data_IF_358909988827
#
_entry.id   IF_358909988827
#
_cell.length_a   1.000
_cell.length_b   1.000
_cell.length_c   1.000
_cell.angle_alpha   90.00
_cell.angle_beta   90.00
_cell.angle_gamma   90.00
#
_symmetry.space_group_name_H-M   'P 1'
#
loop_
_entity.id
_entity.type
_entity.pdbx_description
1 polymer ?
#
# COMPACT_ATOMS: atom_id res chain seq x y z
N UNK A 1 -1.18 3.35 -10.39
CA UNK A 1 0.20 3.57 -9.67
C UNK A 1 0.61 4.42 -9.98
N UNK A 2 1.83 5.47 -8.82
CA UNK A 2 2.11 6.77 -9.23
C UNK A 2 3.41 6.80 -8.04
N UNK A 3 3.44 8.53 -8.07
CA UNK A 3 4.69 9.10 -7.32
C UNK A 3 4.14 9.66 -6.75
N UNK A 4 4.88 9.87 -4.84
CA UNK A 4 4.31 10.48 -4.47
C UNK A 4 5.85 10.58 -3.56
N UNK A 5 5.39 11.84 -2.41
CA UNK A 5 6.84 12.66 -1.40
C UNK A 5 6.67 11.89 -0.62
N UNK A 6 7.93 10.99 0.00
CA UNK A 6 7.91 10.10 1.32
C UNK A 6 8.98 10.87 1.89
N UNK A 7 8.87 12.42 1.75
CA UNK A 7 10.03 13.07 2.89
C UNK A 7 9.47 14.77 2.03
N UNK A 8 11.10 15.97 3.21
CA UNK A 8 11.03 16.59 2.44
C UNK A 8 12.15 16.87 1.21
N UNK A 9 13.00 15.62 1.22
CA UNK A 9 13.85 15.69 0.12
C UNK A 9 13.68 14.47 -0.85
N UNK A 10 12.58 13.60 -0.44
CA UNK A 10 12.63 12.24 -0.44
C UNK A 10 11.19 11.76 -1.55
N UNK A 11 11.44 11.34 -2.26
CA UNK A 11 10.28 10.57 -3.51
C UNK A 11 9.93 9.35 -3.55
N UNK A 12 9.20 8.69 -3.44
CA UNK A 12 8.52 7.31 -4.06
C UNK A 12 7.94 7.14 -4.82
N UNK A 13 8.19 5.94 -6.16
CA UNK A 13 7.61 5.59 -7.36
C UNK A 13 7.57 4.55 -7.78
N UNK A 14 5.95 3.97 -7.57
CA UNK A 14 5.71 2.54 -7.48
C UNK A 14 5.15 2.14 -9.20
N UNK A 15 5.47 1.60 -9.59
CA UNK A 15 6.02 0.94 -10.84
C UNK A 15 5.81 -0.56 -10.94
N UNK A 16 4.87 -0.84 -11.99
CA UNK A 16 5.24 -2.79 -12.63
C UNK A 16 6.74 -2.61 -13.65
N UNK A 17 7.41 -3.50 -13.70
CA UNK A 17 8.89 -3.65 -14.54
C UNK A 17 8.76 -5.26 -14.95
N UNK A 18 9.21 -5.42 -15.87
CA UNK A 18 9.34 -6.51 -16.82
C UNK A 18 10.64 -7.54 -15.60
N UNK A 19 10.23 -8.34 -15.04
CA UNK A 19 11.09 -9.19 -14.04
C UNK A 19 12.11 -10.00 -14.92
N UNK A 20 12.42 -10.34 -15.87
CA UNK A 20 13.73 -10.64 -16.47
C UNK A 20 14.72 -9.61 -16.63
N UNK A 21 13.98 -8.58 -16.91
CA UNK A 21 15.16 -7.26 -16.94
C UNK A 21 15.57 -7.10 -15.26
N UNK A 22 14.70 -7.33 -14.33
CA UNK A 22 15.53 -6.86 -13.21
C UNK A 22 16.35 -8.10 -13.03
N UNK A 23 16.35 -9.69 -13.29
CA UNK A 23 17.45 -10.51 -13.30
C UNK A 23 18.35 -10.41 -13.52
N UNK A 24 18.25 -10.62 -15.23
CA UNK A 24 19.56 -10.30 -16.09
C UNK A 24 19.65 -9.48 -16.69
N UNK A 25 19.00 -7.86 -16.39
CA UNK A 25 19.30 -6.73 -17.36
C UNK A 25 19.99 -5.60 -15.69
N UNK A 26 19.55 -5.73 -15.21
CA UNK A 26 20.37 -4.84 -13.93
C UNK A 26 19.81 -3.48 -14.35
N UNK A 27 18.51 -2.95 -14.47
CA UNK A 27 18.00 -1.95 -14.85
C UNK A 27 18.62 -0.60 -13.72
N UNK A 28 19.16 0.54 -14.10
CA UNK A 28 19.29 1.62 -13.35
C UNK A 28 18.15 3.12 -13.21
N UNK A 29 18.18 3.55 -12.74
CA UNK A 29 17.05 4.37 -12.24
C UNK A 29 17.62 5.89 -11.53
N UNK A 30 17.36 7.00 -12.54
CA UNK A 30 17.92 7.91 -12.55
C UNK A 30 16.74 8.88 -12.08
N UNK A 31 16.45 9.66 -11.53
CA UNK A 31 15.59 10.95 -10.59
C UNK A 31 16.12 12.14 -11.10
N UNK A 32 15.31 12.47 -11.68
CA UNK A 32 15.59 14.55 -12.33
C UNK A 32 14.33 15.09 -11.55
N UNK A 33 14.25 16.18 -10.97
CA UNK A 33 13.73 17.35 -10.27
C UNK A 33 14.07 18.57 -11.27
N UNK A 34 12.78 19.27 -12.19
CA UNK A 34 12.77 20.16 -12.50
C UNK A 34 12.28 21.50 -12.14
N UNK A 35 12.41 22.58 -11.45
CA UNK A 35 11.92 23.41 -10.76
C UNK A 35 10.95 24.05 -12.29
N UNK A 36 9.84 24.94 -11.80
CA UNK A 36 8.99 25.90 -12.99
C UNK A 36 9.92 27.41 -12.82
N UNK A 37 10.67 27.75 -11.55
CA UNK A 37 11.07 29.10 -11.54
C UNK A 37 12.54 28.86 -12.10
N UNK A 38 13.32 28.00 -12.32
CA UNK A 38 14.35 27.88 -12.12
C UNK A 38 14.99 26.94 -13.26
N UNK A 39 16.03 27.18 -14.27
CA UNK A 39 16.66 26.49 -15.83
C UNK A 39 17.01 25.07 -15.11
N UNK A 40 17.96 24.89 -13.82
CA UNK A 40 18.78 24.18 -13.15
C UNK A 40 17.67 22.92 -12.30
N UNK A 41 18.15 21.58 -13.28
CA UNK A 41 17.69 20.32 -12.52
C UNK A 41 18.32 20.18 -11.49
N UNK A 42 17.75 19.08 -10.42
CA UNK A 42 18.65 18.28 -9.99
C UNK A 42 18.02 17.15 -9.73
N UNK A 43 19.33 16.24 -10.04
CA UNK A 43 19.88 14.79 -10.18
C UNK A 43 19.98 14.08 -9.31
N UNK A 44 19.47 12.97 -8.84
CA UNK A 44 20.12 11.64 -7.90
C UNK A 44 19.78 10.33 -8.30
N UNK A 45 20.43 9.61 -8.04
CA UNK A 45 20.34 8.23 -8.65
C UNK A 45 19.00 7.61 -7.51
N UNK A 46 18.06 6.95 -8.47
CA UNK A 46 17.03 6.26 -7.59
C UNK A 46 17.64 5.02 -6.84
N UNK A 47 17.33 4.76 -5.63
CA UNK A 47 17.25 3.26 -4.80
C UNK A 47 15.72 2.25 -5.24
N UNK A 48 16.41 1.01 -6.12
CA UNK A 48 15.28 0.27 -6.65
C UNK A 48 15.11 -0.71 -5.39
N UNK A 49 14.04 -0.65 -4.93
CA UNK A 49 13.46 -1.81 -4.11
C UNK A 49 12.54 -3.15 -4.68
N UNK A 50 12.30 -4.12 -4.93
CA UNK A 50 11.53 -5.11 -5.80
C UNK A 50 11.07 -5.89 -4.74
N UNK A 51 9.66 -5.70 -4.12
CA UNK A 51 8.93 -6.04 -3.06
C UNK A 51 8.72 -7.48 -3.13
N UNK A 52 8.93 -8.29 -4.38
CA UNK A 52 8.41 -9.76 -4.69
C UNK A 52 9.94 -10.38 -4.49
N UNK A 53 9.19 -11.18 -2.83
CA UNK A 53 10.54 -11.72 -2.09
C UNK A 53 11.16 -12.99 -2.83
N UNK A 54 9.41 -13.60 -3.10
CA UNK A 54 9.41 -15.23 -3.51
C UNK A 54 9.78 -15.69 -4.89
N UNK A 55 9.53 -14.07 -6.15
CA UNK A 55 9.69 -14.65 -7.52
C UNK A 55 9.11 -15.65 -8.17
N UNK A 56 7.94 -15.31 -7.72
CA UNK A 56 6.35 -15.84 -8.30
C UNK A 56 6.66 -15.92 -9.88
N UNK A 57 6.20 -16.83 -10.61
CA UNK A 57 6.05 -17.09 -11.86
C UNK A 57 5.45 -16.21 -12.73
N UNK A 58 5.77 -14.75 -12.92
CA UNK A 58 4.76 -13.34 -13.44
C UNK A 58 5.81 -12.84 -14.70
N UNK A 59 5.72 -12.42 -15.17
CA UNK A 59 6.00 -11.64 -16.25
C UNK A 59 6.58 -10.54 -15.86
N UNK A 60 5.71 -9.79 -15.20
CA UNK A 60 5.50 -8.10 -14.09
C UNK A 60 6.06 -8.41 -12.95
N UNK A 61 7.00 -7.90 -12.05
CA UNK A 61 7.39 -7.34 -10.67
C UNK A 61 6.79 -6.17 -10.56
N UNK A 62 5.99 -6.10 -8.98
CA UNK A 62 6.43 -4.24 -8.42
C UNK A 62 7.45 -3.78 -8.20
N UNK A 63 7.79 -2.49 -8.63
CA UNK A 63 9.01 -2.10 -8.74
C UNK A 63 8.79 -0.97 -7.99
N UNK A 64 9.54 -0.49 -6.50
CA UNK A 64 9.48 0.89 -5.67
C UNK A 64 10.87 1.98 -5.97
N UNK A 65 10.86 2.55 -6.96
CA UNK A 65 12.31 3.54 -6.84
C UNK A 65 12.02 4.75 -6.01
N UNK A 66 13.03 4.87 -4.94
CA UNK A 66 13.16 5.71 -3.90
C UNK A 66 14.32 6.80 -4.48
N UNK A 67 13.74 8.05 -4.75
CA UNK A 67 14.97 9.29 -5.19
C UNK A 67 14.95 9.97 -4.09
N UNK A 68 16.20 10.00 -3.31
CA UNK A 68 16.87 10.94 -2.07
C UNK A 68 17.22 12.46 -3.00
N UNK A 69 16.84 13.11 -2.64
CA UNK A 69 17.52 14.56 -3.09
C UNK A 69 19.16 14.83 -1.79
N UNK A 70 20.04 15.34 -2.28
CA UNK A 70 20.92 15.92 -1.05
C UNK A 70 20.84 17.13 -1.04
N UNK A 71 19.47 17.60 -1.39
CA UNK A 71 19.06 19.00 -1.11
C UNK A 71 18.39 19.22 0.31
N UNK A 72 17.96 20.01 1.22
CA UNK A 72 16.99 19.87 2.77
C UNK A 72 15.62 19.48 1.80
N UNK A 73 15.60 20.17 1.23
CA UNK A 73 14.03 20.70 1.08
C UNK A 73 13.70 20.69 -0.33
N UNK A 74 13.15 19.87 -0.97
CA UNK A 74 12.62 20.07 -2.79
C UNK A 74 11.46 20.87 -2.55
N UNK A 75 11.60 21.87 -3.43
CA UNK A 75 10.67 22.67 -3.96
C UNK A 75 10.34 23.53 -2.88
N UNK A 76 11.24 23.93 -1.98
CA UNK A 76 11.30 24.85 -0.78
C UNK A 76 10.29 26.34 -1.14
N UNK A 77 10.79 26.89 -2.21
CA UNK A 77 10.07 28.15 -2.74
C UNK A 77 9.14 28.11 -3.02
N UNK A 78 8.15 26.62 -2.77
CA UNK A 78 6.53 26.30 -3.58
C UNK A 78 6.06 26.91 -4.62
N UNK A 79 7.29 27.45 -5.42
CA UNK A 79 6.80 27.61 -6.95
C UNK A 79 6.81 26.66 -7.58
N UNK A 80 6.37 25.04 -7.40
CA UNK A 80 6.66 23.95 -8.58
C UNK A 80 6.78 23.40 -9.12
N UNK A 81 7.20 21.97 -10.09
CA UNK A 81 8.36 21.41 -10.44
C UNK A 81 7.47 20.13 -10.88
N UNK A 82 8.30 19.83 -12.14
CA UNK A 82 8.00 18.26 -11.88
C UNK A 82 9.21 17.26 -11.67
N UNK A 83 8.88 15.82 -11.13
CA UNK A 83 9.71 15.19 -11.01
C UNK A 83 9.80 14.21 -12.32
N UNK A 84 10.99 13.96 -13.35
CA UNK A 84 10.79 12.78 -14.26
C UNK A 84 11.94 11.74 -13.84
N UNK A 85 11.59 10.63 -13.98
CA UNK A 85 12.28 9.26 -14.12
C UNK A 85 13.18 8.83 -15.03
N UNK A 86 14.68 8.93 -15.00
CA UNK A 86 15.15 7.98 -16.19
C UNK A 86 15.03 6.70 -15.93
N UNK A 87 14.46 5.87 -16.78
CA UNK A 87 14.55 4.24 -16.61
C UNK A 87 15.54 3.46 -17.57
N UNK A 88 16.35 3.25 -17.31
CA UNK A 88 17.54 2.66 -18.24
C UNK A 88 17.70 1.25 -18.23
N UNK A 89 17.53 0.35 -19.19
CA UNK A 89 17.64 -1.17 -19.17
C UNK A 89 18.91 -1.13 -19.20
N UNK A 90 19.94 -0.47 -19.24
CA UNK A 90 21.96 -1.17 -19.06
C UNK A 90 21.61 -1.73 -19.86
N UNK A 91 21.53 -1.54 -21.02
CA UNK A 91 21.87 -2.94 -22.14
C UNK A 91 21.23 -4.03 -21.99
N UNK A 92 20.31 -4.15 -21.26
CA UNK A 92 19.64 -5.32 -21.48
C UNK A 92 18.77 -5.90 -22.01
N UNK A 93 18.59 -6.43 -23.39
CA UNK A 93 18.19 -7.04 -24.56
C UNK A 93 19.09 -6.82 -25.74
N UNK A 94 18.55 -6.05 -26.91
CA UNK A 94 19.37 -6.10 -28.20
C UNK A 94 20.55 -4.58 -27.20
N UNK A 95 22.03 -5.09 -27.61
CA UNK A 95 22.94 -4.06 -27.37
C UNK A 95 23.14 -3.21 -27.71
N UNK A 96 22.65 -2.94 -29.35
CA UNK A 96 22.31 -1.74 -30.10
C UNK A 96 22.08 -0.86 -29.31
N UNK A 97 20.37 -1.05 -28.29
CA UNK A 97 19.46 0.08 -28.13
C UNK A 97 19.35 0.63 -27.05
N UNK A 98 20.35 1.21 -26.05
CA UNK A 98 20.51 1.87 -24.59
C UNK A 98 19.38 2.70 -24.73
N UNK A 99 18.41 2.03 -24.41
CA UNK A 99 17.12 2.80 -24.51
C UNK A 99 16.87 3.07 -22.60
N UNK A 100 16.77 4.36 -22.65
CA UNK A 100 16.96 5.28 -21.46
C UNK A 100 14.92 5.90 -21.75
N UNK A 101 14.12 5.37 -20.57
CA UNK A 101 12.98 6.32 -20.95
C UNK A 101 13.03 7.09 -20.00
N UNK A 102 12.21 7.83 -20.61
CA UNK A 102 11.96 9.48 -19.92
C UNK A 102 10.45 9.99 -19.42
N UNK A 103 10.17 9.40 -18.46
CA UNK A 103 8.81 9.10 -17.76
C UNK A 103 8.34 10.32 -16.43
N UNK A 104 7.55 11.05 -17.12
CA UNK A 104 6.89 12.38 -16.05
C UNK A 104 6.41 11.81 -14.67
N UNK A 105 6.97 11.45 -14.03
CA UNK A 105 5.69 10.92 -12.34
C UNK A 105 5.07 11.78 -11.75
N UNK A 106 5.59 12.99 -11.68
CA UNK A 106 4.90 13.44 -10.63
C UNK A 106 5.29 15.19 -10.99
N UNK A 107 4.02 16.21 -10.81
CA UNK A 107 3.97 16.98 -10.93
C UNK A 107 3.77 18.10 -10.21
N UNK A 108 3.76 18.80 -9.02
CA UNK A 108 3.68 19.90 -8.31
C UNK A 108 3.03 20.99 -9.12
N UNK A 109 1.71 21.77 -8.31
CA UNK A 109 1.66 22.76 -8.78
C UNK A 109 1.99 23.80 -7.70
N UNK A 110 2.04 25.09 -7.99
CA UNK A 110 2.45 26.55 -7.02
C UNK A 110 1.87 26.18 -6.01
N UNK A 111 2.27 26.48 -4.45
CA UNK A 111 1.61 26.46 -3.26
C UNK A 111 0.98 25.40 -2.90
N UNK A 112 0.98 24.18 -3.36
CA UNK A 112 0.51 22.77 -2.97
C UNK A 112 1.59 21.98 -1.87
N UNK A 113 2.52 22.29 -1.80
CA UNK A 113 3.62 21.82 -0.67
C UNK A 113 3.61 21.95 0.52
N UNK A 114 3.05 21.68 1.32
CA UNK A 114 2.54 21.33 2.55
C UNK A 114 3.58 20.91 3.52
N UNK A 115 4.78 21.37 4.19
CA UNK A 115 5.92 20.80 4.86
C UNK A 115 5.14 20.23 6.22
N UNK A 116 3.51 21.02 6.61
CA UNK A 116 3.05 20.61 8.00
C UNK A 116 3.00 19.47 7.88
N UNK A 117 2.60 18.28 6.96
CA UNK A 117 2.17 16.98 6.95
C UNK A 117 3.07 16.09 7.27
N UNK A 118 4.37 16.45 7.08
CA UNK A 118 5.24 15.50 7.56
C UNK A 118 5.57 15.60 9.32
N UNK A 119 5.47 16.36 9.83
CA UNK A 119 5.53 16.98 11.09
C UNK A 119 4.38 16.84 12.25
N UNK A 120 3.28 17.09 11.79
CA UNK A 120 1.62 16.94 12.15
C UNK A 120 1.33 15.70 12.91
N UNK A 121 0.14 15.78 13.65
CA UNK A 121 -0.33 14.81 13.97
C UNK A 121 -1.28 14.42 12.86
N UNK A 122 -0.80 12.89 12.63
CA UNK A 122 -1.68 11.95 11.69
C UNK A 122 -2.90 12.17 11.64
N UNK A 123 -4.24 12.65 10.39
CA UNK A 123 -5.25 12.75 10.45
C UNK A 123 -6.14 11.12 11.49
N UNK A 124 -5.56 10.14 10.96
CA UNK A 124 -6.05 8.77 11.48
C UNK A 124 -4.97 8.28 12.24
N UNK A 125 -5.61 7.37 13.63
CA UNK A 125 -4.44 6.15 13.91
C UNK A 125 -4.76 5.16 12.92
N UNK A 126 -5.62 4.68 12.06
CA UNK A 126 -5.62 3.09 11.78
C UNK A 126 -5.75 3.35 10.40
N UNK A 127 -5.37 3.32 9.20
CA UNK A 127 -5.49 3.11 8.01
C UNK A 127 -5.49 1.92 7.61
N UNK A 128 -5.89 1.46 6.61
CA UNK A 128 -6.43 0.06 6.03
C UNK A 128 -6.37 0.47 4.91
N UNK A 129 -5.22 -0.81 3.81
CA UNK A 129 -4.49 -1.01 2.91
C UNK A 129 -5.35 -2.14 2.61
N UNK A 130 -6.08 -2.69 1.53
CA UNK A 130 -6.55 -4.23 1.17
C UNK A 130 -6.31 -4.27 0.36
N UNK A 131 -5.90 -5.79 0.23
CA UNK A 131 -5.90 -6.41 -1.12
C UNK A 131 -6.72 -6.13 -2.67
N UNK A 132 -6.18 -6.54 -3.41
CA UNK A 132 -7.57 -6.02 -4.37
C UNK A 132 -8.46 -7.08 -4.33
N UNK A 133 -9.56 -6.80 -4.98
CA UNK A 133 -10.86 -7.34 -4.57
C UNK A 133 -11.25 -7.39 -6.08
N UNK A 134 -11.80 -9.08 -6.37
CA UNK A 134 -11.45 -9.87 -7.59
C UNK A 134 -12.60 -11.19 -7.08
N UNK A 135 -13.41 -11.55 -8.14
CA UNK A 135 -14.38 -13.06 -7.81
C UNK A 135 -15.77 -12.70 -7.00
N UNK A 136 -16.65 -13.66 -6.64
CA UNK A 136 -17.40 -13.29 -5.90
C UNK A 136 -17.93 -13.15 -4.84
N UNK A 137 -17.62 -11.83 -4.55
CA UNK A 137 -17.66 -11.83 -3.06
C UNK A 137 -19.27 -11.40 -2.43
N UNK A 138 -19.04 -12.34 -1.06
CA UNK A 138 -20.68 -12.37 -0.85
C UNK A 138 -20.92 -11.00 -0.20
N UNK A 139 -21.83 -10.05 -0.21
CA UNK A 139 -22.06 -8.94 0.01
C UNK A 139 -22.01 -8.70 1.99
N UNK A 140 -22.95 -9.85 2.62
CA UNK A 140 -22.91 -10.36 3.81
C UNK A 140 -22.02 -10.45 4.77
N UNK A 141 -21.15 -10.90 3.83
CA UNK A 141 -19.54 -10.94 4.74
C UNK A 141 -18.88 -9.55 4.62
N UNK A 142 -18.82 -8.97 3.63
CA UNK A 142 -18.01 -7.94 3.49
C UNK A 142 -18.98 -6.47 4.41
N UNK A 143 -20.05 -7.09 4.84
CA UNK A 143 -20.70 -5.84 5.54
C UNK A 143 -20.46 -6.42 7.05
N UNK A 144 -20.12 -7.39 7.43
CA UNK A 144 -19.52 -8.19 8.74
C UNK A 144 -18.50 -7.53 9.39
N UNK A 145 -17.63 -7.76 7.93
CA UNK A 145 -16.04 -7.34 8.07
C UNK A 145 -15.97 -5.78 8.05
N UNK A 146 -16.61 -5.03 7.34
CA UNK A 146 -16.63 -3.52 7.17
C UNK A 146 -17.05 -3.01 8.78
N UNK A 147 -18.15 -3.39 9.12
CA UNK A 147 -18.66 -3.33 10.65
C UNK A 147 -17.89 -3.34 11.57
N UNK A 148 -17.40 -4.55 12.22
CA UNK A 148 -16.41 -5.34 13.06
C UNK A 148 -15.57 -4.36 13.25
N UNK A 149 -14.47 -4.24 11.80
CA UNK A 149 -13.32 -3.13 11.65
C UNK A 149 -13.58 -1.69 12.07
N UNK A 150 -14.71 -1.07 11.32
CA UNK A 150 -14.84 -0.02 12.17
C UNK A 150 -15.07 0.03 13.05
N UNK A 151 -15.78 -0.84 14.08
CA UNK A 151 -15.74 -0.48 15.51
C UNK A 151 -14.79 -0.69 16.15
N UNK A 152 -13.59 -1.79 16.01
CA UNK A 152 -12.28 -2.03 16.20
C UNK A 152 -11.79 -1.06 16.36
N UNK A 153 -11.23 -0.15 15.26
CA UNK A 153 -9.92 0.90 14.95
C UNK A 153 -10.93 2.34 15.34
N UNK A 154 -12.43 2.10 15.52
CA UNK A 154 -12.63 3.36 16.22
C UNK A 154 -12.92 4.33 14.84
N UNK A 155 -13.15 5.54 15.55
CA UNK A 155 -13.80 7.22 14.35
C UNK A 155 -12.55 7.72 13.76
N UNK A 156 -11.66 7.38 13.78
CA UNK A 156 -9.63 7.93 13.55
C UNK A 156 -9.39 6.53 12.49
N UNK A 157 -10.59 5.87 11.80
CA UNK A 157 -9.65 5.07 10.47
C UNK A 157 -10.56 5.69 9.63
N UNK A 158 -9.65 4.50 8.34
CA UNK A 158 -9.99 5.09 6.68
C UNK A 158 -9.35 3.88 6.50
N UNK A 159 -10.44 3.11 5.20
CA UNK A 159 -10.01 2.61 4.69
C UNK A 159 -10.05 2.58 3.10
N UNK A 160 -8.99 1.88 2.52
CA UNK A 160 -8.58 1.84 1.18
C UNK A 160 -9.06 0.19 0.69
N UNK A 161 -10.20 0.57 -0.22
CA UNK A 161 -10.63 -0.60 -0.89
C UNK A 161 -10.35 -0.74 -2.31
N UNK A 162 -9.25 -1.88 -2.76
CA UNK A 162 -9.46 -1.74 -4.05
C UNK A 162 -10.46 -2.80 -5.05
N UNK A 163 -11.12 -2.03 -6.16
CA UNK A 163 -11.03 -3.06 -6.98
C UNK A 163 -10.82 -3.52 -8.18
N UNK A 164 -10.79 -5.13 -8.55
CA UNK A 164 -10.34 -5.86 -8.91
C UNK A 164 -11.28 -6.77 -10.32
N UNK A 165 -12.53 -5.90 -10.15
CA UNK A 165 -13.52 -6.55 -10.71
C UNK A 165 -14.19 -7.52 -9.83
N UNK A 166 -14.23 -7.67 -8.48
CA UNK A 166 -14.87 -8.15 -7.36
C UNK A 166 -15.78 -7.43 -6.99
N UNK A 167 -15.98 -6.02 -6.79
CA UNK A 167 -17.05 -5.12 -6.50
C UNK A 167 -18.58 -5.18 -7.18
N UNK A 168 -19.32 -6.37 -7.20
CA UNK A 168 -20.73 -5.88 -8.38
C UNK A 168 -21.53 -4.90 -7.44
N UNK A 169 -22.60 -4.54 -7.81
CA UNK A 169 -23.72 -3.73 -7.34
C UNK A 169 -23.80 -3.92 -5.58
N UNK A 170 -24.45 -5.15 -5.65
CA UNK A 170 -24.31 -5.46 -4.18
C UNK A 170 -23.56 -5.63 -3.15
N UNK A 171 -22.58 -5.92 -3.49
CA UNK A 171 -21.20 -5.70 -2.72
C UNK A 171 -20.75 -3.23 -2.52
N UNK A 172 -21.43 -2.84 -3.65
CA UNK A 172 -20.82 -2.03 -4.02
C UNK A 172 -22.09 -0.92 -2.86
N UNK A 173 -23.71 -1.56 -2.74
CA UNK A 173 -24.65 -1.22 -1.93
C UNK A 173 -24.19 -1.07 0.03
N UNK A 174 -23.44 -2.41 0.07
CA UNK A 174 -22.64 -2.46 1.48
C UNK A 174 -21.70 -1.35 1.85
N UNK A 175 -20.80 -0.64 0.65
CA UNK A 175 -20.22 -0.08 0.80
C UNK A 175 -20.60 1.47 0.95
N UNK A 176 -21.34 1.97 -0.26
CA UNK A 176 -22.08 3.39 -0.27
C UNK A 176 -22.02 4.08 1.08
N UNK A 177 -22.74 3.66 2.37
CA UNK A 177 -22.73 4.41 3.28
C UNK A 177 -21.40 4.91 4.19
N UNK A 178 -20.47 3.68 3.81
CA UNK A 178 -19.57 3.97 5.18
C UNK A 178 -18.69 5.23 3.72
N UNK A 179 -18.60 4.88 2.21
CA UNK A 179 -18.11 5.73 2.03
C UNK A 179 -18.76 7.72 2.05
N UNK A 180 -19.93 7.63 2.05
CA UNK A 180 -20.77 8.91 2.26
C UNK A 180 -20.45 9.13 3.92
N UNK A 181 -20.60 8.20 4.76
CA UNK A 181 -19.68 8.34 6.08
C UNK A 181 -18.01 9.13 5.92
N UNK A 182 -17.33 8.90 4.69
CA UNK A 182 -15.77 9.22 4.70
C UNK A 182 -15.09 8.09 5.71
N UNK A 183 -15.58 6.66 6.19
CA UNK A 183 -14.69 5.43 6.34
C UNK A 183 -13.97 5.13 5.45
N UNK A 184 -14.81 4.94 4.30
CA UNK A 184 -14.19 4.13 3.18
C UNK A 184 -14.10 5.25 1.98
N UNK A 185 -12.52 4.40 0.83
CA UNK A 185 -12.37 4.70 -0.29
C UNK A 185 -12.57 3.47 -1.39
N UNK A 186 -13.54 3.84 -2.39
CA UNK A 186 -13.32 2.78 -3.29
C UNK A 186 -12.35 2.68 -4.36
N UNK A 187 -11.22 2.41 -5.02
CA UNK A 187 -10.37 2.83 -5.84
C UNK A 187 -10.51 1.53 -6.89
N UNK A 188 -10.93 1.95 -7.87
CA UNK A 188 -10.86 1.01 -8.96
C UNK A 188 -9.64 0.82 -9.92
N UNK A 189 -8.94 -0.27 -9.40
CA UNK A 189 -7.91 -0.97 -10.68
C UNK A 189 -8.14 -2.13 -11.69
N UNK A 190 -9.48 -2.04 -12.48
CA UNK A 190 -9.41 -3.21 -13.22
C UNK A 190 -8.64 -3.28 -14.66
N UNK A 191 -8.24 -1.76 -14.64
CA UNK A 191 -7.27 -1.31 -16.12
C UNK A 191 -5.61 -2.51 -15.37
N UNK A 192 -5.39 -2.59 -14.45
CA UNK A 192 -4.50 -3.43 -13.79
C UNK A 192 -3.85 -4.54 -14.38
N UNK A 193 -5.36 -5.43 -14.39
CA UNK A 193 -5.48 -6.75 -15.06
C UNK A 193 -4.43 -6.99 -16.76
N UNK A 194 -4.74 -5.63 -17.02
CA UNK A 194 -3.80 -5.94 -18.38
C UNK A 194 -2.38 -6.54 -18.35
N UNK A 195 -1.70 -6.58 -17.08
CA UNK A 195 -0.43 -6.60 -16.64
C UNK A 195 -0.22 -8.12 -16.19
N UNK A 196 0.38 -9.12 -16.30
CA UNK A 196 0.33 -10.21 -15.86
C UNK A 196 1.33 -10.20 -14.45
N UNK A 197 0.90 -9.70 -13.68
CA UNK A 197 1.53 -9.66 -12.01
C UNK A 197 0.99 -10.82 -11.04
N UNK A 198 1.39 -10.74 -10.30
CA UNK A 198 1.09 -11.25 -8.86
C UNK A 198 -0.59 -11.06 -8.45
N UNK A 199 -0.97 -12.41 -8.31
CA UNK A 199 -2.52 -11.94 -7.48
C UNK A 199 -3.52 -10.75 -7.58
N UNK A 200 -3.73 -10.23 -8.65
CA UNK A 200 -4.01 -9.32 -9.49
C UNK A 200 -3.08 -7.62 -8.78
N UNK A 201 -1.98 -8.23 -9.07
CA UNK A 201 -0.81 -6.80 -9.02
C UNK A 201 -0.93 -6.57 -7.00
N UNK A 202 -1.32 -7.33 -6.28
CA UNK A 202 -1.11 -7.13 -4.92
C UNK A 202 -0.59 -6.25 -4.82
N UNK A 203 0.96 -6.54 -4.73
CA UNK A 203 2.14 -5.70 -4.35
C UNK A 203 2.00 -4.18 -4.58
N UNK A 204 2.00 -4.39 -6.04
CA UNK A 204 2.03 -3.18 -6.45
C UNK A 204 1.10 -2.33 -6.16
N UNK A 205 -0.29 -2.45 -5.41
CA UNK A 205 -1.70 -1.83 -5.26
C UNK A 205 -1.46 -1.76 -3.87
N UNK A 206 -0.87 -2.67 -3.13
CA UNK A 206 -0.13 -2.75 -1.62
C UNK A 206 0.24 -1.38 -1.62
N UNK A 207 2.00 -1.52 -2.14
CA UNK A 207 2.97 -0.50 -1.83
C UNK A 207 2.37 1.39 -2.15
N UNK A 208 1.60 1.02 -3.17
CA UNK A 208 0.48 2.78 -3.48
C UNK A 208 0.00 2.99 -2.77
N UNK A 209 -0.76 2.11 -2.11
CA UNK A 209 -1.54 2.93 -1.13
C UNK A 209 -0.48 3.18 0.15
N UNK A 210 0.32 2.17 0.28
CA UNK A 210 1.34 2.54 1.50
C UNK A 210 2.09 4.09 1.67
N UNK A 211 2.74 3.93 -0.05
CA UNK A 211 3.31 5.04 -0.19
C UNK A 211 2.15 6.67 -0.17
N UNK A 212 1.21 6.49 -0.66
CA UNK A 212 0.31 7.69 -0.74
C UNK A 212 -0.48 8.04 0.30
N UNK A 213 -0.70 7.01 1.82
CA UNK A 213 -1.45 7.34 3.11
C UNK A 213 -0.07 7.38 3.53
N UNK A 214 0.75 7.25 3.76
CA UNK A 214 2.27 7.41 4.70
C UNK A 214 2.35 8.26 5.18
N UNK A 215 1.60 9.28 5.58
CA UNK A 215 1.47 10.52 6.25
C UNK A 215 0.20 10.98 7.17
N UNK A 216 -0.64 10.19 6.49
CA UNK A 216 -2.32 10.31 6.71
C UNK A 216 -2.86 9.44 8.42
N UNK A 217 -1.46 8.45 8.47
CA UNK A 217 -2.17 7.25 9.62
C UNK A 217 -0.95 7.17 10.30
N UNK A 218 -1.29 7.03 11.92
CA UNK A 218 0.02 6.59 12.75
C UNK A 218 0.30 5.10 12.41
N UNK A 219 -0.98 4.31 11.99
CA UNK A 219 -0.56 2.75 11.65
C UNK A 219 -1.29 2.40 10.38
N UNK A 220 -0.77 1.45 9.63
CA UNK A 220 -1.28 0.93 8.57
C UNK A 220 -1.10 -0.12 8.24
N UNK A 221 -2.26 -0.98 8.25
CA UNK A 221 -2.56 -2.12 8.29
C UNK A 221 -3.12 -2.82 6.95
N UNK A 222 -2.32 -3.81 6.61
CA UNK A 222 -2.95 -4.88 4.97
C UNK A 222 -2.66 -6.27 6.02
N UNK A 223 -4.37 -6.47 5.19
CA UNK A 223 -4.23 -7.81 5.50
C UNK A 223 -5.71 -7.97 4.48
N UNK A 224 -6.41 -9.03 4.42
CA UNK A 224 -7.84 -9.63 3.35
C UNK A 224 -9.02 -9.64 3.97
N UNK A 225 -10.02 -9.09 3.04
CA UNK A 225 -11.51 -8.74 3.77
C UNK A 225 -12.03 -9.85 4.15
N UNK A 226 -11.48 -11.27 3.89
CA UNK A 226 -11.97 -12.71 4.56
C UNK A 226 -11.31 -12.80 6.23
N UNK A 227 -10.55 -12.00 6.79
CA UNK A 227 -9.49 -11.54 7.50
C UNK A 227 -9.99 -11.00 8.67
N UNK A 228 -10.05 -12.01 9.96
CA UNK A 228 -10.57 -10.69 11.26
C UNK A 228 -9.41 -10.60 12.11
N UNK A 229 -9.15 -9.56 12.58
CA UNK A 229 -8.53 -8.92 13.66
C UNK A 229 -8.73 -9.38 14.97
N UNK A 230 -8.64 -10.30 15.88
CA UNK A 230 -9.06 -10.78 16.67
C UNK A 230 -8.43 -10.17 18.63
N UNK A 231 -8.79 -9.50 19.44
CA UNK A 231 -7.80 -8.60 20.41
C UNK A 231 -8.50 -9.45 21.29
N UNK A 232 -7.51 -9.96 22.25
CA UNK A 232 -8.03 -10.61 23.24
C UNK A 232 -9.03 -9.48 24.24
N UNK A 233 -9.92 -9.50 25.48
CA UNK A 233 -10.93 -9.22 25.73
C UNK A 233 -10.38 -8.26 26.81
N UNK A 234 -8.92 -8.73 27.53
CA UNK A 234 -8.67 -7.80 28.18
C UNK A 234 -7.49 -6.77 27.73
N UNK A 235 -7.12 -6.62 26.38
CA UNK A 235 -6.64 -5.47 25.89
C UNK A 235 -7.34 -4.83 24.80
N UNK A 236 -6.96 -3.56 24.23
CA UNK A 236 -7.78 -2.93 22.94
C UNK A 236 -6.43 -2.82 21.94
N UNK A 237 -6.94 -2.38 20.54
CA UNK A 237 -5.96 -2.62 19.67
C UNK A 237 -4.70 -1.71 19.60
N UNK A 238 -5.12 -0.41 20.35
CA UNK A 238 -4.40 0.53 20.83
C UNK A 238 -3.31 -0.02 21.75
N UNK A 239 -3.71 -0.58 22.76
CA UNK A 239 -2.45 -1.30 24.13
C UNK A 239 -1.98 -1.91 23.52
N UNK A 240 -2.14 -2.77 22.58
CA UNK A 240 -0.80 -4.00 21.52
C UNK A 240 -0.48 -3.17 20.86
N UNK A 241 -0.77 -2.20 19.67
CA UNK A 241 0.19 -1.28 18.94
C UNK A 241 0.82 -0.29 19.73
N UNK A 242 0.59 0.29 20.49
CA UNK A 242 1.39 1.07 21.91
C UNK A 242 2.48 0.58 22.09
N UNK A 243 2.15 -1.10 22.56
CA UNK A 243 3.19 -1.93 23.03
C UNK A 243 4.42 -2.12 22.16
N UNK A 244 4.20 -2.23 21.17
CA UNK A 244 5.01 -2.33 19.51
C UNK A 244 5.46 -1.21 19.07
N UNK A 245 5.31 0.27 19.55
CA UNK A 245 5.77 1.29 19.21
C UNK A 245 7.36 1.53 19.06
N UNK A 246 7.84 0.62 19.37
CA UNK A 246 9.52 0.50 19.07
C UNK A 246 9.95 0.10 17.85
N UNK A 247 9.28 -0.42 17.41
CA UNK A 247 9.38 -0.92 15.56
C UNK A 247 8.65 -0.50 15.18
N UNK A 248 9.00 -0.12 13.51
CA UNK A 248 8.80 0.55 12.70
C UNK A 248 7.92 -0.29 11.85
N UNK A 249 8.13 -1.76 12.21
CA UNK A 249 6.82 -2.87 11.06
C UNK A 249 6.82 -3.91 12.32
N UNK A 250 5.93 -4.88 12.35
CA UNK A 250 5.84 -5.56 12.93
C UNK A 250 4.64 -6.88 11.79
N UNK A 251 4.91 -7.98 12.18
CA UNK A 251 4.10 -9.31 11.66
C UNK A 251 3.31 -10.01 12.59
N UNK A 252 1.60 -9.80 12.63
CA UNK A 252 0.91 -10.79 13.54
C UNK A 252 0.78 -12.01 13.08
N UNK A 253 0.03 -13.15 13.75
CA UNK A 253 0.18 -14.35 13.21
C UNK A 253 -1.62 -14.41 13.29
N UNK A 254 -1.76 -15.28 12.04
CA UNK A 254 -3.11 -15.27 11.46
C UNK A 254 -3.38 -17.13 11.98
N UNK A 255 -5.10 -16.70 12.36
CA UNK A 255 -5.62 -18.15 12.75
C UNK A 255 -6.94 -18.34 11.56
N UNK A 256 -6.49 -19.13 10.79
CA UNK A 256 -7.84 -19.48 10.04
C UNK A 256 -8.63 -19.87 10.74
N UNK A 257 -9.98 -19.16 10.04
CA UNK A 257 -11.52 -19.32 10.36
C UNK A 257 -11.90 -20.72 9.58
N UNK A 258 -11.48 -21.92 10.81
CA UNK A 258 -12.54 -22.84 10.09
C UNK A 258 -13.92 -22.72 9.61
N UNK A 259 -14.04 -23.11 8.49
CA UNK A 259 -15.12 -22.94 7.10
C UNK A 259 -15.77 -23.93 7.20
N UNK A 260 -15.69 -25.65 8.43
CA UNK A 260 -16.42 -26.35 8.75
C UNK A 260 -17.51 -26.93 10.01
N UNK A 261 -16.71 -25.61 10.75
CA UNK A 261 -16.84 -25.64 12.67
C UNK A 261 -17.98 -24.22 13.08
N UNK A 262 -18.39 -23.35 12.22
CA UNK A 262 -18.81 -22.15 12.37
C UNK A 262 -20.57 -22.13 12.08
N UNK A 263 -20.77 -23.58 13.12
CA UNK A 263 -21.87 -23.49 12.98
C UNK A 263 -23.16 -22.32 13.46
N UNK A 264 -24.54 -22.41 13.37
CA UNK A 264 -25.09 -21.62 14.26
C UNK A 264 -25.22 -22.12 15.50
N UNK A 265 -25.24 -22.90 15.62
CA UNK A 265 -25.31 -24.46 16.63
C UNK A 265 -24.11 -23.98 17.92
N UNK A 266 -22.84 -23.21 17.58
CA UNK A 266 -22.19 -23.33 18.25
C UNK A 266 -22.15 -21.90 18.70
N UNK A 267 -22.99 -20.79 18.49
CA UNK A 267 -23.58 -19.85 19.19
C UNK A 267 -23.29 -19.84 20.51
N UNK A 268 -22.78 -19.24 21.16
CA UNK A 268 -22.89 -19.15 23.09
C UNK A 268 -21.86 -20.26 23.65
N UNK A 269 -21.47 -21.60 22.49
CA UNK A 269 -20.92 -21.81 24.02
C UNK A 269 -19.27 -22.23 23.44
N UNK A 270 -18.76 -20.98 24.52
CA UNK A 270 -17.43 -20.53 25.00
C UNK A 270 -16.57 -21.80 24.41
N UNK A 271 -15.76 -21.98 23.83
CA UNK A 271 -14.36 -22.65 23.53
C UNK A 271 -13.51 -21.77 24.67
N UNK A 272 -13.26 -22.81 25.70
CA UNK A 272 -12.56 -21.71 26.65
C UNK A 272 -10.81 -22.53 26.35
N UNK A 273 -10.04 -22.88 25.71
CA UNK A 273 -8.96 -23.02 25.35
C UNK A 273 -8.85 -23.02 24.42
N UNK A 274 -7.88 -22.11 23.68
CA UNK A 274 -6.80 -21.95 22.77
C UNK A 274 -6.09 -23.11 22.64
N UNK A 275 -6.02 -23.48 21.12
CA UNK A 275 -5.50 -24.61 20.16
C UNK A 275 -6.06 -26.26 20.13
N UNK A 276 -6.93 -26.11 19.51
CA UNK A 276 -6.74 -26.68 18.02
C UNK A 276 -7.68 -26.92 16.94
N UNK A 277 -7.15 -25.32 16.24
CA UNK A 277 -7.67 -25.09 14.82
C UNK A 277 -6.42 -24.91 13.94
N UNK A 278 -5.46 -25.82 13.44
CA UNK A 278 -4.21 -25.34 12.86
C UNK A 278 -4.13 -26.35 11.73
N UNK A 279 -4.43 -25.82 10.77
CA UNK A 279 -3.44 -26.08 9.43
C UNK A 279 -2.54 -24.72 9.51
N UNK A 280 -1.24 -24.65 9.35
CA UNK A 280 -0.29 -23.43 9.04
C UNK A 280 -0.26 -23.46 7.64
N UNK A 281 -0.56 -22.42 7.13
CA UNK A 281 -0.31 -21.48 6.18
C UNK A 281 0.41 -20.14 6.81
N UNK A 282 1.12 -19.79 6.64
CA UNK A 282 2.10 -18.81 6.86
C UNK A 282 1.26 -17.60 5.86
N UNK A 283 0.66 -16.84 6.30
CA UNK A 283 1.16 -15.55 5.50
C UNK A 283 0.98 -14.32 6.20
N UNK A 284 1.81 -13.34 5.48
CA UNK A 284 2.48 -12.10 5.73
C UNK A 284 1.91 -10.99 5.57
N UNK A 285 1.27 -10.85 6.83
CA UNK A 285 0.17 -9.57 7.38
C UNK A 285 1.52 -8.62 7.88
N UNK A 286 1.51 -6.96 7.35
CA UNK A 286 2.68 -6.33 8.08
C UNK A 286 1.81 -5.20 8.49
N UNK A 287 2.09 -4.69 9.92
CA UNK A 287 1.66 -3.18 10.19
C UNK A 287 3.20 -2.40 10.04
N UNK A 288 3.12 -1.45 9.29
CA UNK A 288 4.06 -0.30 9.28
C UNK A 288 3.26 0.92 10.14
N UNK A 289 4.42 1.30 10.84
CA UNK A 289 4.56 2.43 11.63
C UNK A 289 4.87 3.91 10.20
N UNK A 290 3.59 4.64 10.37
CA UNK A 290 3.51 5.79 8.91
C UNK A 290 4.44 7.22 9.90
N UNK A 291 5.22 7.37 8.58
CA UNK A 291 6.06 8.68 9.15
C UNK A 291 7.52 8.55 9.65
N UNK A 292 8.06 7.08 9.69
CA UNK A 292 9.22 6.81 10.68
C UNK A 292 10.29 6.03 9.67
N UNK A 293 10.03 6.08 8.39
CA UNK A 293 11.45 5.49 7.55
C UNK A 293 11.65 6.61 6.32
#
# INVERSE_FOLDING_TARGET
>A
MGAYRGGTNTFAIVGLSSKPLHVYGKPTYECEWIPFSSPKPIITMGYKIIPDIWGYDHVYTAVVVNCTFNHTIINGDNNGGKLVLYASTSGAGDTNFNLTDRIEVLQEAPNTLDVSLFVSEPKYDYFYCGSPLYGDLSPQRVREWITYHVWLFGPRSHFVIYDAGGVHEEVLEVLKPWMELGFVTLQDIRDQERFDGYLHNQFMVVNDCLHRYKFMAKWMFFFDVDEYIYVPPNNTIKTVVDSLSKYDQFIFNMMPMNNKICLYEDYGKTCRYIYSCLDSEYYLFILFESGKT
#
